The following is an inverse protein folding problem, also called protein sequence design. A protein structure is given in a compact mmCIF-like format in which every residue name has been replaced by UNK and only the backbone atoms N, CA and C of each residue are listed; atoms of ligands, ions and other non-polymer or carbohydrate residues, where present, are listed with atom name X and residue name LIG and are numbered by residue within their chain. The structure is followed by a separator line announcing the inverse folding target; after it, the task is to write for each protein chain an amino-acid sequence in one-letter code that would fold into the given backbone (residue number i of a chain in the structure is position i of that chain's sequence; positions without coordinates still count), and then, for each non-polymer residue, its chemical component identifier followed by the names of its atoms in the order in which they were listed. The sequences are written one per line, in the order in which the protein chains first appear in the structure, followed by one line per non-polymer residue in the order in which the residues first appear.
data_IF_201527606667
#
_entry.id   IF_201527606667
#
_cell.length_a   1.000
_cell.length_b   1.000
_cell.length_c   1.000
_cell.angle_alpha   90.00
_cell.angle_beta   90.00
_cell.angle_gamma   90.00
#
_symmetry.space_group_name_H-M   'P 1'
#
loop_
_entity.id
_entity.type
_entity.pdbx_description
1 polymer ?
#
# COMPACT_ATOMS: atom_id res chain seq x y z
N UNK A 1 -3.60 -7.58 12.25
CA UNK A 1 -2.96 -6.75 11.52
C UNK A 1 -4.39 -6.29 11.23
N UNK A 2 -4.37 -5.06 11.46
CA UNK A 2 -5.55 -3.87 10.74
C UNK A 2 -5.27 -2.98 9.89
N UNK A 3 -5.60 -2.18 8.79
CA UNK A 3 -5.29 -1.35 7.87
C UNK A 3 -6.34 -0.64 7.90
N UNK A 4 -6.81 0.72 8.00
CA UNK A 4 -7.45 1.49 7.61
C UNK A 4 -7.26 2.46 6.85
N UNK A 5 -7.75 3.00 5.40
CA UNK A 5 -7.44 3.86 4.70
C UNK A 5 -8.45 4.68 4.92
N UNK A 6 -8.48 6.33 4.72
CA UNK A 6 -9.28 7.46 4.35
C UNK A 6 -8.86 7.90 3.41
N UNK A 7 -9.84 7.44 2.32
CA UNK A 7 -9.19 8.06 0.84
C UNK A 7 -10.58 9.86 0.99
N UNK A 8 -9.97 10.76 0.80
CA UNK A 8 -10.89 12.00 0.98
C UNK A 8 -10.47 12.78 -0.40
N UNK A 9 -11.11 12.79 -1.23
CA UNK A 9 -10.90 14.02 -2.51
C UNK A 9 -9.61 13.26 -3.39
N UNK A 10 -9.42 11.91 -3.30
CA UNK A 10 -8.54 11.11 -3.88
C UNK A 10 -6.92 11.51 -2.81
N UNK A 11 -7.11 12.14 -1.77
CA UNK A 11 -6.12 12.08 -0.95
C UNK A 11 -6.54 10.47 -0.36
N UNK A 12 -5.53 9.45 0.31
CA UNK A 12 -5.57 8.40 0.91
C UNK A 12 -4.60 8.89 2.41
N UNK A 13 -4.63 8.37 3.39
CA UNK A 13 -4.37 8.54 4.32
C UNK A 13 -4.90 6.95 5.47
N UNK A 14 -2.97 6.50 5.19
CA UNK A 14 -3.68 5.03 5.78
C UNK A 14 -2.55 4.71 6.94
N UNK A 15 -3.17 4.03 7.68
CA UNK A 15 -2.94 3.64 9.03
C UNK A 15 -2.81 2.54 9.02
N UNK A 16 -1.64 1.40 9.23
CA UNK A 16 -1.34 0.04 9.92
C UNK A 16 -1.13 0.07 10.76
N UNK A 17 -2.18 -1.21 11.64
CA UNK A 17 -1.89 -1.46 13.20
C UNK A 17 -1.05 -3.40 13.12
N UNK A 18 0.02 -3.03 13.31
CA UNK A 18 0.12 -4.78 13.87
C UNK A 18 0.75 -5.18 15.46
N UNK A 19 -0.57 -5.57 15.49
CA UNK A 19 0.27 -6.31 16.95
C UNK A 19 0.68 -8.09 17.07
N UNK A 20 1.65 -7.96 17.96
CA UNK A 20 2.73 -9.25 18.17
C UNK A 20 2.59 -9.48 19.50
N UNK A 21 3.30 -10.82 20.18
CA UNK A 21 3.41 -11.15 21.09
C UNK A 21 4.29 -11.99 21.19
N UNK A 22 4.79 -11.82 22.24
CA UNK A 22 6.20 -13.42 21.92
C UNK A 22 5.40 -14.04 23.34
N UNK A 23 5.28 -15.11 22.99
CA UNK A 23 4.64 -16.09 23.86
C UNK A 23 6.24 -17.50 24.31
N UNK A 24 7.25 -17.25 24.23
CA UNK A 24 8.26 -17.85 24.80
C UNK A 24 9.03 -17.08 25.88
N UNK A 25 9.13 -18.01 27.00
CA UNK A 25 9.96 -17.71 28.33
C UNK A 25 11.42 -16.87 27.62
N UNK A 26 11.55 -16.60 26.33
CA UNK A 26 13.08 -15.76 25.75
C UNK A 26 12.69 -14.88 25.41
N UNK A 27 13.61 -13.45 25.34
CA UNK A 27 13.32 -12.72 24.44
C UNK A 27 13.42 -13.15 22.68
N UNK A 28 12.31 -12.66 21.89
CA UNK A 28 12.13 -12.98 20.60
C UNK A 28 12.43 -11.25 19.61
N UNK A 29 13.00 -11.60 18.88
CA UNK A 29 12.95 -10.85 17.49
C UNK A 29 11.87 -10.36 17.12
N UNK A 30 11.24 -9.59 16.81
CA UNK A 30 9.86 -9.14 16.61
C UNK A 30 10.27 -8.26 14.74
N UNK A 31 9.56 -8.39 13.74
CA UNK A 31 10.19 -7.45 12.73
C UNK A 31 8.33 -6.92 12.32
N UNK A 32 8.25 -5.57 12.33
CA UNK A 32 7.54 -4.97 11.46
C UNK A 32 7.94 -4.55 9.78
N UNK A 33 7.41 -4.97 9.17
CA UNK A 33 7.32 -4.76 7.83
C UNK A 33 6.24 -4.04 6.55
N UNK A 34 6.47 -3.24 6.43
CA UNK A 34 5.24 -2.61 5.57
C UNK A 34 6.18 -2.48 4.17
N UNK A 35 5.34 -2.99 2.72
CA UNK A 35 5.66 -2.08 1.64
C UNK A 35 4.67 -1.18 1.27
N UNK A 36 5.58 -0.10 0.84
CA UNK A 36 4.61 1.39 0.88
C UNK A 36 4.53 1.68 -0.84
N UNK A 37 2.89 1.79 -1.37
CA UNK A 37 2.93 2.41 -2.54
C UNK A 37 4.52 3.16 -2.98
N UNK A 38 4.71 3.44 -4.12
CA UNK A 38 6.05 4.46 -4.27
C UNK A 38 5.41 6.04 -4.68
N UNK A 39 4.39 6.25 -4.50
CA UNK A 39 4.00 7.97 -4.10
C UNK A 39 3.44 7.92 -2.96
N UNK A 40 3.58 7.13 -2.34
CA UNK A 40 2.84 7.12 -0.60
C UNK A 40 4.31 8.00 0.63
N UNK A 41 4.48 8.59 1.12
CA UNK A 41 5.25 9.09 2.01
C UNK A 41 4.80 8.41 3.70
N UNK A 42 5.42 8.54 4.58
CA UNK A 42 5.50 8.15 5.94
C UNK A 42 4.69 9.25 6.63
N UNK A 43 4.18 9.37 7.29
CA UNK A 43 3.39 10.79 7.95
C UNK A 43 3.96 10.08 9.48
N UNK A 44 3.55 9.16 9.79
CA UNK A 44 4.02 8.80 11.57
C UNK A 44 4.35 7.19 11.67
N UNK A 45 4.99 7.27 12.60
CA UNK A 45 5.25 5.43 13.34
C UNK A 45 5.43 5.86 14.75
N UNK A 46 4.93 5.11 14.90
CA UNK A 46 4.50 4.63 16.94
C UNK A 46 4.91 3.38 17.13
N UNK A 47 5.84 2.97 18.51
CA UNK A 47 5.75 1.87 18.47
C UNK A 47 5.50 1.65 20.08
N UNK A 48 4.71 0.54 20.38
CA UNK A 48 3.62 0.78 21.79
C UNK A 48 4.25 -0.77 22.14
N UNK A 49 5.26 -0.95 23.82
CA UNK A 49 5.58 -1.93 24.49
C UNK A 49 5.63 -1.66 25.59
N UNK A 50 5.02 -3.11 26.14
CA UNK A 50 4.66 -3.07 27.67
C UNK A 50 3.87 -1.90 28.04
N UNK A 51 3.54 -1.26 27.51
CA UNK A 51 2.05 0.32 27.71
C UNK A 51 3.54 1.62 27.57
N UNK A 52 4.39 1.75 26.99
CA UNK A 52 5.62 2.61 26.49
C UNK A 52 5.12 3.07 25.44
N UNK A 53 5.27 3.83 25.03
CA UNK A 53 4.65 5.04 23.72
C UNK A 53 6.62 5.18 23.30
N UNK A 54 6.88 4.81 22.12
CA UNK A 54 8.32 4.91 21.61
C UNK A 54 7.66 5.62 19.96
N UNK A 55 7.74 6.73 20.09
CA UNK A 55 7.19 7.70 18.86
C UNK A 55 8.59 7.96 17.81
N UNK A 56 8.58 7.30 17.06
CA UNK A 56 9.70 8.00 15.78
C UNK A 56 9.74 9.48 15.21
N UNK A 57 10.09 9.79 15.33
CA UNK A 57 10.43 11.32 14.34
C UNK A 57 11.01 11.23 13.08
N UNK A 58 10.23 11.78 12.30
CA UNK A 58 10.48 12.10 10.88
C UNK A 58 11.46 13.29 10.70
N UNK A 59 12.85 12.71 10.51
CA UNK A 59 13.80 13.81 9.97
C UNK A 59 14.69 14.27 8.79
N UNK A 60 14.79 15.14 8.75
CA UNK A 60 15.44 15.23 6.86
C UNK A 60 16.67 14.16 7.12
N UNK A 61 17.17 13.42 5.68
CA UNK A 61 17.92 12.38 6.00
C UNK A 61 19.62 12.89 6.48
N UNK A 62 20.06 14.08 6.38
CA UNK A 62 20.91 14.27 7.10
C UNK A 62 21.21 14.07 8.68
N UNK A 63 20.27 15.01 9.06
CA UNK A 63 20.00 15.25 10.36
C UNK A 63 19.48 13.98 11.13
N UNK A 64 18.61 12.92 10.67
CA UNK A 64 18.25 11.38 10.73
C UNK A 64 19.01 10.54 10.90
N UNK A 65 19.91 10.88 10.36
CA UNK A 65 21.95 9.84 10.04
C UNK A 65 22.70 10.16 11.51
N UNK A 66 22.65 12.03 11.29
CA UNK A 66 23.44 12.31 12.37
C UNK A 66 23.31 12.20 13.84
N UNK A 67 21.89 12.33 14.40
CA UNK A 67 21.45 11.88 15.32
C UNK A 67 21.47 10.12 15.79
N UNK A 68 21.14 9.18 14.62
CA UNK A 68 21.87 8.06 14.56
C UNK A 68 22.97 7.92 15.11
N UNK A 69 23.62 8.09 14.51
CA UNK A 69 25.11 8.04 14.56
C UNK A 69 25.81 8.45 16.14
N UNK A 70 25.11 9.50 16.45
CA UNK A 70 25.02 9.82 18.27
C UNK A 70 24.76 8.87 19.01
N UNK A 71 23.62 8.41 18.81
CA UNK A 71 22.74 7.59 19.46
C UNK A 71 23.29 6.14 19.99
N UNK A 72 24.04 5.48 18.43
CA UNK A 72 24.95 4.18 18.50
C UNK A 72 25.99 4.68 19.44
N UNK A 73 26.43 5.62 19.01
CA UNK A 73 27.91 6.03 19.87
C UNK A 73 28.07 6.11 21.66
N UNK A 74 26.74 7.06 21.86
CA UNK A 74 26.57 6.56 23.14
C UNK A 74 25.99 5.47 23.74
N UNK A 75 25.49 4.56 23.12
CA UNK A 75 25.07 3.01 23.76
C UNK A 75 24.10 2.80 24.30
N UNK A 76 23.33 3.76 23.53
CA UNK A 76 21.92 3.87 23.53
C UNK A 76 21.55 3.44 22.69
N UNK A 77 20.20 1.77 22.94
CA UNK A 77 20.09 1.16 21.94
C UNK A 77 18.82 1.56 20.76
N UNK A 78 19.22 1.90 19.63
CA UNK A 78 19.12 2.48 18.61
C UNK A 78 18.09 1.34 17.75
N UNK A 79 17.06 1.71 17.79
CA UNK A 79 15.83 1.04 16.45
C UNK A 79 16.85 0.87 15.39
N UNK A 80 16.92 0.04 14.70
CA UNK A 80 17.98 0.13 13.93
C UNK A 80 16.58 0.08 12.55
N UNK A 81 16.47 1.15 11.66
CA UNK A 81 15.47 1.76 10.55
C UNK A 81 16.35 1.46 9.42
N UNK A 82 16.20 0.32 8.57
CA UNK A 82 16.71 0.29 7.49
C UNK A 82 15.95 0.74 5.72
N UNK A 83 16.11 2.00 5.72
CA UNK A 83 15.57 1.85 4.00
C UNK A 83 16.66 1.41 3.19
N UNK A 84 16.62 0.39 1.98
CA UNK A 84 17.06 0.07 1.44
C UNK A 84 16.85 0.18 0.34
N UNK A 85 18.31 1.00 -0.35
CA UNK A 85 18.14 1.62 -1.83
C UNK A 85 17.68 1.09 -2.99
N UNK A 86 17.61 -0.22 -2.77
CA UNK A 86 17.08 -0.96 -4.19
C UNK A 86 14.98 -1.51 -3.81
N UNK A 87 15.14 -1.31 -2.45
CA UNK A 87 13.78 -1.36 -2.08
C UNK A 87 13.16 -0.17 -1.74
N UNK A 88 13.19 0.76 -2.64
CA UNK A 88 12.93 2.09 -1.19
C UNK A 88 11.72 2.26 -1.37
N UNK A 89 10.68 1.95 -1.33
CA UNK A 89 9.40 1.92 -0.60
C UNK A 89 9.03 0.62 0.49
N UNK A 90 10.55 0.01 1.14
CA UNK A 90 9.92 -1.13 2.16
C UNK A 90 10.14 0.12 3.47
N UNK A 91 9.35 0.17 4.45
CA UNK A 91 9.46 -0.01 5.71
C UNK A 91 9.41 -1.10 6.83
N UNK A 92 10.94 -1.72 7.36
CA UNK A 92 11.21 -2.20 8.23
C UNK A 92 11.94 -1.75 9.83
N UNK A 93 11.47 -2.04 10.48
CA UNK A 93 11.56 -1.80 12.12
C UNK A 93 11.38 -3.20 12.81
N UNK A 94 13.47 -3.45 13.41
CA UNK A 94 13.22 -4.39 14.26
C UNK A 94 13.15 -4.54 15.59
N UNK A 95 12.66 -5.12 16.56
CA UNK A 95 12.75 -4.89 18.00
C UNK A 95 12.68 -6.26 18.83
N UNK A 96 13.47 -6.30 19.94
CA UNK A 96 13.47 -7.68 20.85
C UNK A 96 12.40 -7.35 21.49
N UNK A 97 11.85 -8.43 21.97
CA UNK A 97 10.42 -8.73 22.50
C UNK A 97 10.99 -9.25 23.76
N UNK A 98 10.47 -8.99 25.15
CA UNK A 98 10.72 -9.51 26.19
C UNK A 98 9.89 -10.86 26.13
N UNK A 99 9.92 -12.08 27.62
CA UNK A 99 8.99 -13.15 27.23
C UNK A 99 8.08 -12.84 27.93
N UNK A 100 6.88 -12.96 27.41
CA UNK A 100 5.27 -12.85 27.67
C UNK A 100 5.29 -11.27 27.16
N UNK A 101 5.46 -10.90 26.54
CA UNK A 101 5.28 -9.04 26.61
C UNK A 101 4.77 -8.99 24.93
N UNK A 102 3.85 -7.85 24.97
CA UNK A 102 3.55 -7.78 23.40
C UNK A 102 4.01 -6.32 23.07
N UNK A 103 4.05 -6.18 21.75
CA UNK A 103 4.09 -5.17 20.85
C UNK A 103 2.88 -4.67 19.69
N UNK A 104 2.98 -3.22 19.66
CA UNK A 104 1.74 -2.99 18.59
C UNK A 104 2.72 -1.74 17.84
N UNK A 105 3.01 -2.00 16.74
CA UNK A 105 2.94 -0.54 15.61
C UNK A 105 2.00 -0.41 15.17
N UNK A 106 2.30 0.99 14.77
CA UNK A 106 1.58 1.87 14.17
C UNK A 106 2.16 2.73 12.84
N UNK A 107 1.38 2.33 12.02
CA UNK A 107 2.78 3.18 10.43
C UNK A 107 1.40 4.17 9.92
N UNK A 108 1.88 5.76 9.88
CA UNK A 108 0.60 6.32 8.87
C UNK A 108 1.46 6.60 7.85
N UNK A 109 1.19 6.23 6.75
CA UNK A 109 1.20 6.50 4.94
C UNK A 109 0.14 7.77 4.52
N UNK A 110 0.57 8.70 3.92
CA UNK A 110 -0.25 9.52 3.11
C UNK A 110 -0.19 9.15 1.62
N UNK A 111 -0.88 9.26 0.60
CA UNK A 111 -0.76 9.09 -0.87
C UNK A 111 -1.86 9.87 -1.50
N UNK A 112 -1.41 10.50 -2.68
CA UNK A 112 -2.27 11.06 -3.80
C UNK A 112 -2.55 10.11 -4.96
N UNK A 113 -3.75 9.93 -5.07
CA UNK A 113 -4.49 8.58 -5.62
C UNK A 113 -4.30 9.17 -7.09
N UNK A 114 -3.12 8.47 -7.77
CA UNK A 114 -3.13 8.75 -9.55
C UNK A 114 -4.35 8.06 -10.24
N UNK A 115 -4.77 9.35 -11.56
CA UNK A 115 -5.39 8.20 -12.29
C UNK A 115 -5.26 7.84 -13.33
N UNK A 116 -5.37 6.14 -13.52
CA UNK A 116 -4.78 5.57 -14.72
C UNK A 116 -5.90 4.75 -15.24
N UNK A 117 -5.92 4.26 -16.39
CA UNK A 117 -6.76 3.84 -17.40
C UNK A 117 -8.47 3.70 -16.89
N UNK A 118 -8.72 5.01 -17.22
CA UNK A 118 -9.93 5.50 -16.86
C UNK A 118 -10.28 5.52 -15.31
N UNK A 119 -9.60 5.19 -14.25
CA UNK A 119 -9.81 5.06 -12.78
C UNK A 119 -8.59 5.59 -11.92
N UNK A 120 -9.25 5.39 -10.43
CA UNK A 120 -8.03 5.48 -9.21
C UNK A 120 -8.03 4.54 -8.42
N UNK A 121 -6.47 3.78 -8.34
CA UNK A 121 -6.86 2.50 -7.70
C UNK A 121 -5.95 2.72 -6.48
N UNK A 122 -6.44 2.45 -5.28
CA UNK A 122 -5.16 2.27 -4.05
C UNK A 122 -5.13 0.92 -3.91
N UNK A 123 -3.88 1.07 -3.86
CA UNK A 123 -3.42 -0.58 -3.72
C UNK A 123 -2.84 -0.72 -2.09
N UNK A 124 -2.96 -1.75 -1.41
CA UNK A 124 -2.80 -2.02 0.03
C UNK A 124 -1.84 -3.43 -0.08
N UNK A 125 -0.41 -3.15 0.18
CA UNK A 125 0.15 -4.45 -0.01
C UNK A 125 0.11 -5.16 1.68
N UNK A 126 -0.44 -6.01 1.31
CA UNK A 126 -0.43 -7.20 2.97
C UNK A 126 0.72 -8.25 3.02
N UNK A 127 1.54 -8.20 4.01
CA UNK A 127 2.72 -9.12 3.95
C UNK A 127 2.87 -8.94 5.56
N UNK A 128 2.00 -10.11 6.34
CA UNK A 128 1.99 -10.11 7.71
C UNK A 128 3.22 -10.72 8.24
N UNK A 129 3.89 -11.87 7.74
CA UNK A 129 4.68 -13.11 7.35
C UNK A 129 4.42 -13.91 8.51
N UNK A 130 2.93 -14.22 8.69
CA UNK A 130 2.20 -14.98 9.35
C UNK A 130 0.95 -15.33 8.86
N UNK A 131 0.17 -16.32 8.99
CA UNK A 131 -1.26 -16.01 8.97
C UNK A 131 -1.72 -15.69 10.59
N UNK A 132 -2.46 -14.62 10.73
CA UNK A 132 -3.05 -13.77 11.56
C UNK A 132 -4.88 -13.98 11.80
N UNK A 133 -5.13 -14.19 13.39
CA UNK A 133 -6.40 -14.41 13.62
C UNK A 133 -6.86 -13.07 13.23
N UNK A 134 -6.59 -12.29 13.46
CA UNK A 134 -7.69 -11.02 13.30
C UNK A 134 -6.79 -9.80 12.06
N UNK A 135 -7.11 -9.68 10.63
CA UNK A 135 -6.66 -9.72 9.40
C UNK A 135 -7.82 -8.67 8.69
N UNK A 136 -7.69 -6.94 9.12
CA UNK A 136 -8.73 -6.49 7.61
C UNK A 136 -8.07 -5.64 7.59
N UNK A 137 -8.74 -5.28 6.34
CA UNK A 137 -8.64 -4.10 5.63
C UNK A 137 -9.58 -3.82 5.32
N UNK A 138 -9.92 -2.13 6.07
CA UNK A 138 -10.71 -1.24 5.54
C UNK A 138 -10.59 0.23 4.92
N UNK A 139 -11.64 0.36 3.73
CA UNK A 139 -10.76 1.54 3.00
C UNK A 139 -12.36 2.28 2.97
N UNK A 140 -12.33 3.45 3.61
CA UNK A 140 -13.85 4.47 3.34
C UNK A 140 -13.45 5.51 2.67
N UNK A 141 -14.21 5.97 1.39
CA UNK A 141 -13.94 6.58 0.46
C UNK A 141 -14.89 7.39 0.84
N UNK A 142 -14.35 8.84 0.91
CA UNK A 142 -15.46 10.10 0.88
C UNK A 142 -14.79 11.08 -0.42
N UNK A 143 -15.48 11.66 -1.39
CA UNK A 143 -15.65 11.83 -2.71
C UNK A 143 -16.21 13.21 -2.48
N UNK A 144 -15.72 14.52 -3.20
CA UNK A 144 -16.87 15.57 -3.38
C UNK A 144 -17.81 15.12 -4.77
N UNK A 145 -17.29 14.28 -5.46
CA UNK A 145 -18.42 13.87 -6.79
C UNK A 145 -18.52 12.87 -6.57
N UNK A 146 -19.57 12.28 -7.45
CA UNK A 146 -20.71 11.23 -7.11
C UNK A 146 -19.23 9.44 -7.36
N UNK A 147 -19.45 8.53 -6.66
CA UNK A 147 -18.62 7.63 -7.19
C UNK A 147 -18.85 6.62 -8.17
N UNK A 148 -18.20 6.29 -9.22
CA UNK A 148 -18.63 5.36 -10.15
C UNK A 148 -17.93 4.22 -9.78
N UNK A 149 -18.16 3.07 -10.57
CA UNK A 149 -17.26 1.71 -11.33
C UNK A 149 -16.43 1.51 -9.75
N UNK A 150 -16.97 1.45 -8.40
CA UNK A 150 -16.78 1.29 -7.39
C UNK A 150 -16.71 -0.60 -7.20
N UNK A 151 -15.21 -1.09 -7.38
CA UNK A 151 -14.77 -2.69 -6.77
C UNK A 151 -13.82 -2.95 -6.28
N UNK A 152 -13.04 -4.03 -6.09
CA UNK A 152 -12.26 -4.64 -5.39
C UNK A 152 -12.09 -5.90 -6.26
N UNK A 153 -11.08 -5.82 -7.57
CA UNK A 153 -10.66 -6.81 -8.14
C UNK A 153 -10.12 -8.13 -7.19
N UNK A 154 -9.88 -9.27 -8.25
CA UNK A 154 -8.97 -9.89 -7.68
C UNK A 154 -7.55 -9.91 -7.06
N UNK A 155 -7.02 -10.11 -6.01
CA UNK A 155 -6.02 -9.98 -5.25
C UNK A 155 -4.89 -10.31 -6.28
N UNK A 156 -3.74 -9.04 -6.17
CA UNK A 156 -2.68 -9.66 -7.07
C UNK A 156 -1.39 -10.03 -6.66
N UNK A 157 -0.50 -10.91 -6.95
CA UNK A 157 0.89 -10.65 -6.47
C UNK A 157 1.73 -9.90 -7.02
N UNK A 158 2.61 -8.88 -6.50
CA UNK A 158 3.11 -7.59 -6.43
C UNK A 158 4.02 -7.42 -8.14
N UNK A 159 3.71 -8.32 -8.92
CA UNK A 159 4.74 -8.50 -10.45
C UNK A 159 3.15 -8.47 -11.34
N UNK A 160 2.40 -8.97 -11.17
CA UNK A 160 0.91 -9.12 -11.94
C UNK A 160 -0.36 -8.37 -12.10
N UNK A 161 -0.24 -7.60 -13.28
CA UNK A 161 -1.48 -7.56 -14.05
C UNK A 161 -2.57 -8.36 -14.23
N UNK A 162 -3.68 -8.13 -13.41
CA UNK A 162 -4.84 -8.73 -14.02
C UNK A 162 -4.46 -10.59 -14.11
N UNK A 163 -4.46 -11.21 -12.95
CA UNK A 163 -4.83 -12.55 -12.76
C UNK A 163 -6.66 -12.50 -12.43
N UNK A 164 -7.32 -12.51 -13.84
CA UNK A 164 -9.21 -12.69 -13.25
C UNK A 164 -9.16 -14.21 -12.70
N UNK A 165 -8.24 -14.77 -11.76
CA UNK A 165 -8.18 -15.76 -11.12
C UNK A 165 -9.16 -15.92 -10.15
N UNK A 166 -10.98 -16.56 -10.18
CA UNK A 166 -11.82 -16.54 -9.47
C UNK A 166 -11.39 -16.86 -7.91
N UNK A 167 -10.79 -17.90 -8.00
CA UNK A 167 -9.82 -18.57 -6.12
C UNK A 167 -9.30 -16.74 -5.39
N UNK A 168 -8.66 -16.12 -6.12
CA UNK A 168 -8.04 -14.30 -5.84
C UNK A 168 -9.09 -13.41 -5.46
N UNK A 169 -10.26 -13.59 -5.76
CA UNK A 169 -11.55 -12.68 -5.30
C UNK A 169 -11.12 -12.71 -3.72
N UNK A 170 -11.47 -11.27 -3.39
CA UNK A 170 -11.18 -11.07 -1.83
C UNK A 170 -12.38 -11.20 -1.33
N UNK A 171 -13.13 -11.40 -1.76
CA UNK A 171 -15.15 -11.50 -1.51
C UNK A 171 -15.16 -10.52 -0.41
N UNK A 172 -14.76 -9.26 -1.04
CA UNK A 172 -14.51 -8.27 -0.09
C UNK A 172 -16.14 -7.29 0.13
N UNK A 173 -16.90 -6.64 1.29
CA UNK A 173 -17.46 -6.04 1.23
C UNK A 173 -17.70 -4.32 1.02
N UNK A 174 -18.85 -4.54 0.35
CA UNK A 174 -18.95 -2.87 -0.09
C UNK A 174 -20.01 -2.39 0.01
N UNK A 175 -19.85 -1.58 1.34
CA UNK A 175 -21.25 -0.53 1.73
C UNK A 175 -21.03 0.90 0.60
N UNK A 176 -22.28 1.20 0.12
CA UNK A 176 -22.59 2.47 -0.34
C UNK A 176 -23.22 3.45 0.52
N UNK A 177 -22.74 4.26 1.50
CA UNK A 177 -23.11 5.08 2.27
C UNK A 177 -24.01 5.99 1.59
N UNK A 178 -23.60 6.76 0.38
CA UNK A 178 -24.45 7.45 -0.15
C UNK A 178 -23.84 7.95 -1.47
N UNK A 179 -24.35 8.71 -2.65
CA UNK A 179 -23.52 8.59 -3.85
C UNK A 179 -21.90 9.29 -3.69
N UNK A 180 -21.54 9.76 -2.91
CA UNK A 180 -20.46 10.29 -2.65
C UNK A 180 -19.62 9.54 -1.52
N UNK A 181 -19.62 8.41 -0.41
CA UNK A 181 -19.43 7.92 0.11
C UNK A 181 -19.47 6.23 0.20
N UNK A 182 -18.35 5.98 0.11
CA UNK A 182 -18.30 4.06 0.53
C UNK A 182 -17.34 3.63 1.66
N UNK A 183 -17.48 2.27 2.22
CA UNK A 183 -16.65 1.86 2.86
C UNK A 183 -16.44 0.26 2.06
N UNK A 184 -15.30 -0.33 1.75
CA UNK A 184 -14.64 -1.42 1.09
C UNK A 184 -13.94 -2.22 2.06
N UNK A 185 -14.64 -3.37 2.76
CA UNK A 185 -13.61 -4.36 3.77
C UNK A 185 -13.41 -5.37 3.12
N UNK A 186 -12.21 -5.58 3.65
CA UNK A 186 -11.77 -7.43 3.26
C UNK A 186 -10.89 -7.75 4.78
N UNK A 187 -11.72 -8.82 5.15
CA UNK A 187 -11.47 -9.49 6.53
C UNK A 187 -11.48 -10.92 6.29
N UNK A 188 -10.45 -11.26 5.45
CA UNK A 188 -9.93 -12.96 5.47
C UNK A 188 -9.37 -13.48 6.86
N UNK A 189 -10.35 -15.10 6.87
CA UNK A 189 -10.11 -15.88 8.18
C UNK A 189 -9.08 -16.11 7.70
N UNK A 190 -8.06 -17.31 9.10
CA UNK A 190 -7.19 -17.89 8.78
C UNK A 190 -6.97 -19.28 7.88
N UNK A 191 -8.06 -19.56 7.62
CA UNK A 191 -8.56 -20.45 6.71
C UNK A 191 -8.15 -20.06 5.27
N UNK A 192 -8.82 -19.08 5.04
CA UNK A 192 -8.39 -18.02 3.59
C UNK A 192 -7.50 -17.41 3.44
N UNK A 193 -6.42 -17.23 4.29
CA UNK A 193 -5.34 -16.99 4.20
C UNK A 193 -4.55 -17.85 3.50
N UNK A 194 -4.67 -19.00 4.02
CA UNK A 194 -3.87 -19.71 3.76
C UNK A 194 -4.45 -20.81 2.51
N UNK A 195 -5.34 -20.55 1.85
CA UNK A 195 -5.87 -20.79 0.58
C UNK A 195 -5.30 -19.95 -0.30
N UNK A 196 -5.80 -18.65 0.03
CA UNK A 196 -4.55 -17.65 -0.64
C UNK A 196 -2.84 -17.66 -0.68
N UNK A 197 -2.46 -17.95 0.40
CA UNK A 197 -1.04 -17.96 0.12
C UNK A 197 -0.86 -19.34 -0.78
N UNK A 198 -1.44 -20.57 -0.42
CA UNK A 198 -1.13 -21.95 -1.36
C UNK A 198 -1.96 -21.15 -2.84
N UNK A 199 -2.85 -20.39 -3.36
CA UNK A 199 -2.95 -19.85 -4.85
C UNK A 199 -1.85 -18.92 -5.05
N UNK A 200 -1.23 -17.90 -4.55
CA UNK A 200 -0.21 -17.48 -4.60
C UNK A 200 1.57 -17.99 -4.95
N UNK A 201 1.14 -19.28 -4.76
CA UNK A 201 2.50 -20.58 -4.41
C UNK A 201 3.78 -19.92 -3.24
N UNK A 202 2.83 -18.85 -2.25
CA UNK A 202 3.75 -18.54 -0.98
C UNK A 202 3.14 -19.61 0.13
N UNK A 203 4.35 -19.46 0.78
CA UNK A 203 4.33 -20.82 2.08
C UNK A 203 2.98 -21.07 2.93
N UNK A 204 1.78 -21.51 3.73
CA UNK A 204 1.05 -20.74 4.04
C UNK A 204 1.35 -20.37 5.40
N UNK A 205 2.73 -21.76 5.90
CA UNK A 205 2.81 -20.82 7.26
C UNK A 205 2.96 -19.25 7.54
N UNK A 206 3.56 -18.64 6.23
CA UNK A 206 3.28 -17.03 6.23
C UNK A 206 2.60 -16.11 5.72
N UNK A 207 1.50 -16.69 5.87
CA UNK A 207 -0.28 -16.20 6.08
C UNK A 207 0.01 -15.32 4.72
N UNK A 208 -1.08 -14.39 4.33
CA UNK A 208 -1.58 -13.59 3.31
C UNK A 208 -0.58 -13.20 2.53
N UNK A 209 0.44 -13.26 1.92
CA UNK A 209 1.27 -12.16 0.82
C UNK A 209 0.67 -11.25 -0.46
N UNK A 210 0.07 -10.32 -0.82
CA UNK A 210 -0.73 -9.93 -1.39
C UNK A 210 -1.18 -8.35 -1.82
N UNK A 211 -1.29 -8.11 -2.62
CA UNK A 211 -2.18 -6.81 -2.97
C UNK A 211 -3.62 -6.89 -3.37
N UNK A 212 -4.12 -6.13 -2.25
CA UNK A 212 -5.36 -5.73 -2.26
C UNK A 212 -5.73 -4.24 -2.72
N UNK A 213 -6.73 -4.48 -3.54
CA UNK A 213 -6.71 -3.48 -4.32
C UNK A 213 -8.34 -2.71 -4.71
N UNK A 214 -7.99 -1.04 -4.41
CA UNK A 214 -9.84 -0.58 -4.42
C UNK A 214 -9.81 0.50 -5.58
N UNK A 215 -10.94 -0.02 -6.34
CA UNK A 215 -10.97 0.59 -7.59
C UNK A 215 -12.39 1.13 -7.66
N UNK A 216 -12.12 2.75 -8.00
CA UNK A 216 -13.17 3.46 -8.73
C UNK A 216 -12.90 4.76 -9.76
N UNK A 217 -13.76 5.41 -9.62
CA UNK A 217 -13.95 6.90 -10.68
C UNK A 217 -14.86 7.68 -9.92
N UNK A 218 -14.33 9.25 -10.21
CA UNK A 218 -15.87 9.96 -9.89
C UNK A 218 -16.40 10.42 -11.50
N UNK A 219 -17.61 10.78 -10.92
CA UNK A 219 -18.39 11.65 -11.95
C UNK A 219 -17.13 12.91 -12.29
N UNK A 220 -17.42 13.49 -13.49
CA UNK A 220 -16.33 14.48 -14.09
C UNK A 220 -16.90 14.97 -14.74
N UNK A 221 -16.55 16.49 -14.91
CA UNK A 221 -17.04 17.81 -15.55
C UNK A 221 -16.60 17.50 -16.33
N UNK A 222 -17.49 18.15 -17.61
CA UNK A 222 -16.91 17.87 -18.93
C UNK A 222 -16.52 19.80 -19.53
N UNK A 223 -16.55 20.40 -18.67
CA UNK A 223 -16.53 21.98 -18.89
C UNK A 223 -14.91 22.71 -18.30
N UNK A 224 -14.60 21.74 -17.57
CA UNK A 224 -13.26 22.87 -16.50
C UNK A 224 -12.75 21.96 -15.44
N UNK A 225 -13.50 20.99 -15.09
CA UNK A 225 -13.43 19.64 -13.84
C UNK A 225 -13.56 20.04 -12.79
N UNK A 226 -13.15 20.24 -11.75
CA UNK A 226 -13.16 20.43 -10.61
C UNK A 226 -12.31 21.15 -9.78
N UNK A 227 -12.76 22.43 -9.01
CA UNK A 227 -11.54 23.03 -8.02
C UNK A 227 -12.24 22.66 -6.57
N UNK A 228 -11.45 22.47 -5.67
CA UNK A 228 -11.93 22.56 -4.20
C UNK A 228 -10.47 23.40 -3.52
N UNK A 229 -11.32 24.09 -2.74
CA UNK A 229 -10.91 25.14 -1.48
C UNK A 229 -11.39 24.88 -0.26
N UNK A 230 -9.95 24.66 0.38
CA UNK A 230 -10.33 24.83 1.93
C UNK A 230 -9.07 25.34 2.83
N UNK A 231 -9.26 25.48 3.74
CA UNK A 231 -8.47 26.43 4.78
C UNK A 231 -7.43 26.84 4.03
N UNK A 232 -7.47 27.95 2.79
CA UNK A 232 -6.61 28.48 2.41
C UNK A 232 -6.01 27.99 1.10
N UNK A 233 -6.08 26.38 1.09
CA UNK A 233 -4.89 26.03 -0.45
C UNK A 233 -6.23 25.26 -1.37
N UNK A 234 -5.83 25.27 -2.38
CA UNK A 234 -6.78 24.75 -3.21
C UNK A 234 -5.98 23.37 -4.04
N UNK A 235 -6.98 22.43 -5.18
CA UNK A 235 -6.82 21.23 -5.64
C UNK A 235 -7.77 21.65 -7.00
N UNK A 236 -7.00 21.50 -8.02
CA UNK A 236 -7.65 21.38 -9.35
C UNK A 236 -7.98 20.00 -10.17
N UNK A 237 -8.92 19.20 -10.02
CA UNK A 237 -8.75 18.10 -10.70
C UNK A 237 -9.60 18.18 -12.59
N UNK A 238 -8.55 17.86 -12.72
CA UNK A 238 -8.65 18.74 -14.44
C UNK A 238 -8.96 17.16 -15.37
N UNK A 239 -9.72 16.76 -15.90
CA UNK A 239 -10.05 15.78 -16.55
C UNK A 239 -11.25 15.60 -17.69
N UNK A 240 -11.28 16.33 -18.74
CA UNK A 240 -12.60 16.76 -19.61
C UNK A 240 -12.67 15.40 -19.87
N UNK A 241 -14.11 15.11 -20.06
CA UNK A 241 -14.19 13.89 -21.18
C UNK A 241 -14.77 14.15 -22.42
N UNK A 242 -14.78 12.77 -23.44
CA UNK A 242 -15.64 13.33 -25.05
C UNK A 242 -14.58 14.44 -25.56
N UNK A 243 -13.44 14.53 -25.39
CA UNK A 243 -12.45 15.26 -26.51
C UNK A 243 -11.61 14.56 -27.21
N UNK A 244 -12.23 14.61 -28.86
CA UNK A 244 -11.51 13.71 -29.79
C UNK A 244 -9.73 13.28 -29.55
N UNK A 245 -9.42 12.22 -29.78
CA UNK A 245 -7.94 12.17 -29.83
C UNK A 245 -7.19 12.44 -30.85
N UNK A 246 -6.25 13.59 -30.57
CA UNK A 246 -5.27 14.41 -31.69
C UNK A 246 -4.27 13.03 -31.75
N UNK A 247 -4.47 13.36 -33.49
CA UNK A 247 -3.47 12.79 -34.49
C UNK A 247 -1.76 13.05 -33.72
N UNK A 248 -1.36 11.82 -33.18
CA UNK A 248 0.04 11.71 -33.19
C UNK A 248 0.49 11.15 -33.88
N UNK A 249 2.59 11.96 -34.37
CA UNK A 249 3.28 10.73 -34.59
C UNK A 249 3.80 10.28 -33.77
N UNK A 250 4.33 9.46 -33.47
CA UNK A 250 4.71 8.54 -32.64
C UNK A 250 6.04 7.48 -33.24
N UNK A 251 7.06 7.90 -33.02
CA UNK A 251 8.53 7.17 -33.33
C UNK A 251 8.77 6.65 -32.43
N UNK A 252 8.92 4.81 -32.83
CA UNK A 252 9.38 3.91 -32.09
C UNK A 252 10.85 4.10 -32.34
N UNK A 253 11.88 3.63 -31.35
CA UNK A 253 13.31 3.93 -31.37
C UNK A 253 13.64 2.39 -30.47
N UNK A 254 13.83 1.37 -31.10
CA UNK A 254 14.30 0.02 -30.51
C UNK A 254 15.08 -0.42 -30.72
N UNK A 255 15.61 -0.78 -29.58
CA UNK A 255 17.43 -1.73 -29.37
C UNK A 255 17.31 -2.70 -30.05
N UNK A 256 18.22 -3.39 -31.04
CA UNK A 256 18.16 -4.38 -31.34
C UNK A 256 19.32 -5.76 -31.44
N UNK A 257 20.52 -4.62 -30.38
CA UNK A 257 21.63 -5.31 -29.93
C UNK A 257 21.60 -6.91 -29.42
N UNK A 258 22.57 -7.48 -29.56
CA UNK A 258 22.95 -9.00 -29.05
C UNK A 258 22.73 -9.11 -27.95
N UNK A 259 22.14 -8.32 -26.77
CA UNK A 259 22.04 -8.38 -25.55
C UNK A 259 20.50 -8.73 -25.80
N UNK A 260 19.64 -7.90 -26.52
CA UNK A 260 18.17 -8.46 -26.58
C UNK A 260 17.86 -9.72 -27.14
N UNK A 261 18.55 -10.84 -27.51
CA UNK A 261 18.52 -12.05 -27.80
C UNK A 261 17.17 -12.60 -26.69
N UNK A 262 16.68 -13.50 -27.21
CA UNK A 262 15.76 -14.51 -26.58
C UNK A 262 14.76 -13.55 -26.21
N UNK A 263 14.06 -13.77 -24.81
CA UNK A 263 12.47 -13.52 -24.33
C UNK A 263 12.50 -11.98 -24.41
N UNK A 264 13.44 -10.87 -24.31
CA UNK A 264 13.13 -10.05 -24.29
C UNK A 264 12.94 -8.84 -25.60
N UNK A 265 13.47 -9.75 -26.87
CA UNK A 265 13.05 -9.28 -28.19
C UNK A 265 11.64 -10.03 -28.88
N UNK A 266 11.62 -11.39 -28.05
CA UNK A 266 10.42 -11.83 -28.48
C UNK A 266 9.05 -10.56 -27.69
N UNK A 267 8.83 -10.62 -26.71
CA UNK A 267 8.00 -9.47 -25.71
C UNK A 267 8.52 -8.12 -26.65
N UNK A 268 9.29 -7.74 -26.79
CA UNK A 268 9.37 -6.19 -27.82
C UNK A 268 8.65 -6.64 -29.19
N UNK A 269 8.66 -7.39 -30.46
CA UNK A 269 7.84 -7.98 -31.23
C UNK A 269 6.45 -7.84 -30.57
N UNK A 270 5.66 -8.60 -29.42
CA UNK A 270 4.50 -8.97 -29.60
C UNK A 270 3.78 -7.99 -28.96
N UNK A 271 4.58 -6.65 -28.31
CA UNK A 271 3.70 -5.76 -28.00
C UNK A 271 3.82 -4.39 -29.28
N UNK A 272 4.34 -4.59 -30.41
CA UNK A 272 4.26 -3.84 -30.58
C UNK A 272 3.33 -4.30 -31.93
N UNK A 273 3.03 -5.36 -31.90
CA UNK A 273 1.98 -6.43 -32.75
C UNK A 273 0.41 -6.08 -31.94
#
# INVERSE_FOLDING_TARGET
MRITSNIRNRFAHTTVTSRVRNSVDKPQEAVFSVVLPEAAYISGFVMEIDGKNYTAYVKEKEEAKRVYEQAVASGAGAAHVAVSARDSNRFVVSVNIEPESKAVFYLTYEQLLGRKDSRYEQIINIHPGQAVKDLSVEVVIAESRKITDLKAPPLRSGNEIGTDKPELDPRADIEIVNDTAAVVTFSPNVERQKELAHVFGTKEEEGLSGQFVVQYDVERDPSGGEVLIQDGYFVHFFAPKDLEPLPKHVVFVLDTSGSMWGQKIQQLIQAMH
#
